data_IF_878629985884
#
_entry.id   IF_878629985884
#
_cell.length_a   1.000
_cell.length_b   1.000
_cell.length_c   1.000
_cell.angle_alpha   90.00
_cell.angle_beta   90.00
_cell.angle_gamma   90.00
#
_symmetry.space_group_name_H-M   'P 1'
#
loop_
_entity.id
_entity.type
_entity.pdbx_description
1 polymer ?
#
# COMPACT_ATOMS: atom_id res chain seq x y z
N UNK A 1 5.36 45.19 31.10
CA UNK A 1 4.27 44.01 30.94
C UNK A 1 4.50 44.04 29.31
N UNK A 2 5.64 42.77 29.08
CA UNK A 2 5.11 42.36 27.89
C UNK A 2 4.75 41.16 27.56
N UNK A 3 3.47 41.00 27.01
CA UNK A 3 2.43 40.17 26.75
C UNK A 3 2.88 39.72 25.03
N UNK A 4 3.43 38.08 25.69
CA UNK A 4 3.97 37.65 23.78
C UNK A 4 2.59 37.02 23.57
N UNK A 5 2.01 37.53 22.70
CA UNK A 5 1.51 36.95 21.96
C UNK A 5 1.70 35.69 21.52
N UNK A 6 1.60 34.59 21.25
CA UNK A 6 1.82 33.50 21.15
C UNK A 6 1.48 33.15 19.70
N UNK A 7 1.05 33.74 18.51
CA UNK A 7 0.55 33.58 17.00
C UNK A 7 0.94 31.92 16.71
N UNK A 8 0.03 30.93 16.77
CA UNK A 8 0.31 29.77 16.95
C UNK A 8 0.11 29.32 14.88
N UNK A 9 0.97 29.80 14.02
CA UNK A 9 0.28 29.68 12.90
C UNK A 9 0.14 28.50 12.06
N UNK A 10 -1.08 27.79 11.97
CA UNK A 10 -1.55 26.28 11.31
C UNK A 10 -1.09 26.63 9.87
N UNK A 11 0.01 26.33 9.74
CA UNK A 11 0.45 25.50 8.93
C UNK A 11 -0.25 24.56 8.09
N UNK A 12 -1.28 25.13 7.02
CA UNK A 12 -1.66 23.72 6.10
C UNK A 12 -0.91 22.93 5.62
N UNK A 13 -0.95 21.84 5.97
CA UNK A 13 -0.32 20.38 5.32
C UNK A 13 -1.24 19.80 4.36
N UNK A 14 -0.68 20.42 3.13
CA UNK A 14 -1.12 19.92 1.80
C UNK A 14 -1.67 18.18 2.37
N UNK A 15 -2.82 17.72 1.97
CA UNK A 15 -2.51 16.17 2.30
C UNK A 15 -2.88 16.18 0.60
N UNK A 16 -1.92 15.71 0.36
CA UNK A 16 -2.24 15.24 -1.35
C UNK A 16 -2.96 14.08 -1.41
N UNK A 17 -4.42 14.44 -2.16
CA UNK A 17 -5.37 13.66 -2.07
C UNK A 17 -4.93 12.28 -3.21
N UNK A 18 -5.18 10.86 -2.38
CA UNK A 18 -4.64 9.75 -3.09
C UNK A 18 -5.28 10.06 -4.66
N UNK A 19 -4.99 9.37 -5.47
CA UNK A 19 -5.30 9.40 -7.04
C UNK A 19 -5.34 8.13 -7.08
N UNK A 20 -5.88 7.02 -6.44
CA UNK A 20 -6.05 5.63 -6.84
C UNK A 20 -6.94 5.52 -8.10
N UNK A 21 -6.56 5.57 -9.16
CA UNK A 21 -7.23 5.38 -10.11
C UNK A 21 -7.77 3.89 -11.06
N UNK A 22 -8.66 2.61 -10.36
CA UNK A 22 -9.16 1.66 -10.61
C UNK A 22 -10.15 2.96 -12.36
N UNK A 23 -9.63 1.25 -12.54
CA UNK A 23 -10.63 0.96 -14.11
C UNK A 23 -12.18 0.63 -13.56
N UNK A 24 -13.20 0.90 -14.41
CA UNK A 24 -14.47 0.45 -14.20
C UNK A 24 -14.54 -0.78 -14.57
N UNK A 25 -13.86 -1.64 -15.05
CA UNK A 25 -13.49 -3.17 -15.47
C UNK A 25 -12.55 -3.93 -14.42
N UNK A 26 -12.02 -3.17 -13.22
CA UNK A 26 -11.52 -3.41 -12.09
C UNK A 26 -12.46 -4.11 -10.87
N UNK A 27 -12.05 -5.29 -10.15
CA UNK A 27 -13.13 -5.41 -9.00
C UNK A 27 -12.72 -5.12 -8.21
N UNK A 28 -12.97 -4.82 -6.77
CA UNK A 28 -12.01 -4.16 -6.07
C UNK A 28 -12.70 -5.44 -4.94
N UNK A 29 -11.91 -6.16 -3.82
CA UNK A 29 -11.81 -6.96 -2.82
C UNK A 29 -12.69 -6.27 -1.60
N UNK A 30 -13.41 -6.94 -0.55
CA UNK A 30 -13.68 -7.03 0.50
C UNK A 30 -12.95 -6.84 1.41
N UNK A 31 -13.33 -6.23 2.58
CA UNK A 31 -11.43 -6.28 4.01
C UNK A 31 -11.56 -7.75 4.08
N UNK A 32 -12.40 -8.77 3.93
CA UNK A 32 -12.13 -10.54 4.65
C UNK A 32 -11.92 -11.26 3.23
N UNK A 33 -12.12 -10.43 2.07
CA UNK A 33 -11.27 -11.23 0.94
C UNK A 33 -10.11 -10.95 0.72
N UNK A 34 -9.89 -9.32 1.39
CA UNK A 34 -8.38 -9.07 0.61
C UNK A 34 -7.37 -9.50 1.83
N UNK A 35 -8.26 -9.68 2.82
CA UNK A 35 -7.33 -10.40 4.23
C UNK A 35 -7.10 -11.51 3.69
N UNK A 36 -8.04 -12.81 3.36
CA UNK A 36 -7.59 -13.96 2.94
C UNK A 36 -6.62 -14.52 1.77
N UNK A 37 -7.01 -13.26 1.59
CA UNK A 37 -6.25 -13.28 -0.30
C UNK A 37 -4.39 -13.39 -0.07
N UNK A 38 -4.03 -12.21 0.96
CA UNK A 38 -2.58 -11.87 1.67
C UNK A 38 -2.14 -12.46 3.00
N UNK A 39 -2.93 -12.85 3.13
CA UNK A 39 -1.94 -13.34 4.95
C UNK A 39 -1.40 -14.85 4.39
N UNK A 40 -0.38 -15.10 5.16
CA UNK A 40 0.87 -15.92 4.63
C UNK A 40 1.46 -16.20 3.41
N UNK A 41 1.03 -15.07 2.74
CA UNK A 41 1.32 -15.31 0.66
C UNK A 41 2.28 -14.30 0.41
N UNK A 42 3.19 -14.56 -0.56
CA UNK A 42 4.07 -13.72 -1.08
C UNK A 42 3.31 -13.67 -2.71
N UNK A 43 3.80 -12.00 -2.94
CA UNK A 43 3.10 -11.67 -4.17
C UNK A 43 4.76 -11.42 -5.04
N UNK A 44 4.84 -11.67 -6.26
CA UNK A 44 5.67 -11.13 -6.75
C UNK A 44 5.54 -10.64 -8.20
N UNK A 45 6.51 -9.74 -8.50
CA UNK A 45 6.41 -8.78 -9.42
C UNK A 45 6.66 -9.12 -10.80
N UNK A 46 6.52 -8.68 -12.31
CA UNK A 46 7.58 -8.68 -13.28
C UNK A 46 8.77 -7.99 -13.09
N UNK A 47 9.18 -7.48 -12.47
CA UNK A 47 10.72 -7.38 -12.16
C UNK A 47 11.29 -8.17 -11.34
N UNK A 48 10.52 -9.29 -10.58
CA UNK A 48 11.14 -10.27 -9.58
C UNK A 48 11.02 -9.41 -8.34
N UNK A 49 10.78 -8.34 -8.15
CA UNK A 49 10.34 -7.98 -6.84
C UNK A 49 9.29 -8.86 -5.79
N UNK A 50 9.67 -8.98 -4.43
CA UNK A 50 8.57 -9.56 -3.68
C UNK A 50 7.90 -8.87 -2.87
N UNK A 51 6.84 -9.01 -2.65
CA UNK A 51 6.16 -8.39 -1.09
C UNK A 51 5.16 -9.67 -0.55
N UNK A 52 5.78 -9.85 0.71
CA UNK A 52 5.74 -11.27 1.67
C UNK A 52 4.84 -10.64 2.63
N UNK A 53 3.51 -11.20 2.96
CA UNK A 53 2.42 -10.69 4.04
C UNK A 53 2.38 -12.13 4.44
N UNK A 54 2.94 -11.94 6.28
CA UNK A 54 3.03 -12.39 6.88
C UNK A 54 1.84 -12.70 7.65
N UNK A 55 1.11 -13.92 8.37
CA UNK A 55 0.05 -14.02 9.22
C UNK A 55 0.00 -13.20 10.27
N UNK A 56 0.87 -13.40 11.15
CA UNK A 56 1.11 -12.06 12.23
C UNK A 56 1.31 -10.23 11.64
N UNK A 57 0.64 -10.36 10.42
CA UNK A 57 0.83 -8.85 9.84
C UNK A 57 2.12 -7.80 9.82
N UNK A 58 3.24 -9.06 9.78
CA UNK A 58 4.47 -8.07 9.67
C UNK A 58 4.47 -8.33 7.80
N UNK A 59 5.12 -7.70 7.15
CA UNK A 59 5.18 -7.53 5.86
C UNK A 59 6.88 -7.25 5.18
N UNK A 60 6.68 -7.80 4.47
CA UNK A 60 8.56 -7.32 3.87
C UNK A 60 8.35 -6.92 2.58
N UNK A 61 9.18 -6.00 1.28
CA UNK A 61 9.32 -5.84 0.02
C UNK A 61 10.74 -6.47 0.04
N UNK A 62 11.06 -6.98 -0.64
CA UNK A 62 12.29 -7.40 -1.44
C UNK A 62 12.39 -7.00 -2.71
N UNK A 63 13.76 -6.16 -2.95
CA UNK A 63 13.92 -5.24 -4.39
C UNK A 63 14.80 -7.15 -4.97
N UNK A 64 14.57 -6.89 -6.05
CA UNK A 64 15.26 -7.77 -7.49
C UNK A 64 16.46 -7.83 -7.62
N UNK A 65 17.85 -8.13 -7.68
CA UNK A 65 19.01 -8.07 -7.71
C UNK A 65 19.91 -7.90 -6.41
N UNK A 66 19.16 -8.85 -5.46
CA UNK A 66 19.31 -8.27 -4.22
C UNK A 66 19.41 -7.08 -3.60
N UNK A 67 18.76 -6.42 -4.43
CA UNK A 67 18.87 -4.85 -3.88
C UNK A 67 18.22 -4.18 -2.69
N UNK A 68 18.03 -5.37 -1.56
CA UNK A 68 17.88 -5.07 -0.14
C UNK A 68 16.15 -5.73 0.13
N UNK A 69 15.87 -5.31 1.64
CA UNK A 69 14.41 -5.74 1.86
C UNK A 69 14.33 -5.10 2.60
N UNK A 70 13.18 -3.69 2.35
CA UNK A 70 12.75 -2.90 3.37
C UNK A 70 11.05 -4.18 4.52
N UNK A 71 11.11 -3.46 5.55
CA UNK A 71 10.56 -4.41 6.31
C UNK A 71 9.35 -3.55 7.33
N UNK A 72 8.11 -3.82 7.46
CA UNK A 72 7.17 -3.35 7.81
C UNK A 72 5.72 -4.02 8.43
N UNK A 73 5.01 -3.12 8.69
CA UNK A 73 3.43 -3.91 8.92
C UNK A 73 2.63 -3.46 8.27
N UNK A 74 1.47 -4.67 8.07
CA UNK A 74 0.53 -4.14 6.79
C UNK A 74 -0.86 -3.98 7.32
N UNK A 75 -1.93 -3.72 7.21
CA UNK A 75 -2.93 -3.34 7.47
C UNK A 75 -4.00 -3.28 6.34
N UNK A 76 -4.84 -4.23 6.44
CA UNK A 76 -6.17 -4.36 5.19
C UNK A 76 -7.57 -3.39 5.61
N UNK A 77 -7.84 -2.31 4.74
CA UNK A 77 -8.82 -1.62 4.93
C UNK A 77 -10.06 -1.99 4.08
N UNK A 78 -10.79 -1.08 4.84
CA UNK A 78 -12.19 -1.36 4.27
C UNK A 78 -12.26 -1.13 2.26
N UNK A 79 -11.49 -0.59 2.22
CA UNK A 79 -11.80 -0.11 0.80
C UNK A 79 -10.80 -0.64 -0.32
N UNK A 80 -10.66 -1.74 -0.29
CA UNK A 80 -9.50 -2.84 -1.12
C UNK A 80 -8.08 -1.96 -0.78
N UNK A 81 -7.92 -1.54 0.03
CA UNK A 81 -6.29 -1.22 0.41
C UNK A 81 -5.69 -1.65 1.11
N UNK A 82 -3.98 -1.49 0.91
CA UNK A 82 -3.58 -2.24 2.08
C UNK A 82 -2.36 -0.87 2.24
N UNK A 83 -2.36 -0.80 3.87
CA UNK A 83 -1.65 0.34 4.41
C UNK A 83 -0.09 -0.19 4.79
N UNK A 84 1.01 0.10 4.85
CA UNK A 84 2.17 -0.79 5.25
C UNK A 84 3.23 0.36 5.94
N UNK A 85 3.38 0.26 7.01
CA UNK A 85 4.06 1.01 8.02
C UNK A 85 5.30 0.45 8.01
N UNK A 86 6.23 0.90 7.34
CA UNK A 86 7.56 0.54 7.30
C UNK A 86 8.01 0.99 8.38
N UNK A 87 9.16 0.14 9.06
CA UNK A 87 9.94 0.68 10.66
C UNK A 87 11.24 1.47 10.06
N UNK A 88 11.20 1.88 8.44
CA UNK A 88 11.68 3.24 8.81
C UNK A 88 11.15 4.70 8.85
N UNK A 89 9.76 4.21 9.30
CA UNK A 89 9.15 5.36 9.78
C UNK A 89 8.39 6.08 8.37
N UNK A 90 8.84 5.56 6.95
CA UNK A 90 7.90 6.11 6.00
C UNK A 90 6.51 4.86 6.14
N UNK A 91 5.28 5.51 5.19
CA UNK A 91 4.17 4.39 5.26
C UNK A 91 3.47 4.89 3.96
N UNK A 92 2.97 3.73 3.04
CA UNK A 92 2.49 3.82 1.84
C UNK A 92 0.71 3.11 1.70
N UNK A 93 0.16 3.39 1.30
CA UNK A 93 -1.05 3.17 0.73
C UNK A 93 -1.25 2.40 -0.99
N UNK A 94 -1.73 1.08 -1.06
CA UNK A 94 -1.90 0.93 -2.18
C UNK A 94 -2.89 0.24 -2.56
N UNK A 95 -3.94 0.50 -3.58
CA UNK A 95 -5.17 -0.50 -3.95
C UNK A 95 -4.84 -1.14 -4.58
N UNK A 96 -5.63 -2.50 -4.33
CA UNK A 96 -5.60 -3.93 -4.77
C UNK A 96 -6.97 -4.15 -5.38
N UNK A 97 -6.66 -4.83 -6.68
CA UNK A 97 -7.77 -5.16 -7.53
C UNK A 97 -7.64 -6.41 -8.61
N UNK A 98 -8.47 -7.16 -8.97
CA UNK A 98 -8.45 -7.97 -9.74
C UNK A 98 -8.84 -7.06 -11.27
N UNK A 99 -7.96 -7.64 -12.66
CA UNK A 99 -8.49 -7.12 -13.80
C UNK A 99 -9.42 -8.43 -14.38
N UNK A 100 -10.26 -8.10 -15.13
CA UNK A 100 -11.48 -9.20 -15.95
C UNK A 100 -10.53 -10.63 -16.16
N UNK A 101 -9.46 -10.92 -16.09
CA UNK A 101 -8.49 -12.16 -16.44
C UNK A 101 -8.43 -12.68 -15.29
N UNK A 102 -9.01 -12.01 -13.81
CA UNK A 102 -8.54 -12.41 -12.46
C UNK A 102 -6.98 -12.07 -12.28
N UNK A 103 -6.40 -11.26 -12.65
CA UNK A 103 -4.91 -10.92 -11.75
C UNK A 103 -4.89 -10.19 -11.37
N UNK A 104 -4.32 -10.18 -10.13
CA UNK A 104 -4.26 -9.22 -9.04
C UNK A 104 -3.32 -8.20 -9.57
N UNK A 105 -3.90 -7.17 -9.83
CA UNK A 105 -3.33 -5.69 -9.83
C UNK A 105 -3.23 -4.56 -8.63
N UNK A 106 -1.88 -3.82 -8.30
CA UNK A 106 -1.42 -3.36 -7.41
C UNK A 106 -1.62 -1.57 -7.91
N UNK A 107 -2.14 -0.92 -7.45
CA UNK A 107 -2.62 0.42 -7.95
C UNK A 107 -1.56 1.57 -6.66
N UNK A 108 -0.83 1.48 -6.51
CA UNK A 108 -0.29 2.92 -5.99
C UNK A 108 -1.41 4.48 -5.76
N UNK A 109 -1.15 4.99 -4.97
CA UNK A 109 -1.47 6.43 -4.02
C UNK A 109 -1.45 7.64 -5.47
N UNK A 110 -0.60 7.77 -6.09
CA UNK A 110 -0.04 8.41 -7.41
C UNK A 110 -1.38 7.61 -8.84
N UNK A 111 -1.68 6.27 -8.45
CA UNK A 111 -2.23 6.04 -9.49
C UNK A 111 -1.83 4.91 -10.64
N UNK A 112 -0.53 4.83 -10.16
CA UNK A 112 0.47 3.95 -11.35
C UNK A 112 0.13 2.42 -10.64
N UNK A 113 0.10 1.62 -12.04
CA UNK A 113 -0.26 0.16 -12.06
C UNK A 113 0.67 -0.80 -12.10
N UNK A 114 0.95 -1.77 -11.24
CA UNK A 114 1.78 -2.90 -11.03
C UNK A 114 0.71 -4.04 -10.90
N UNK A 115 1.06 -5.09 -12.38
CA UNK A 115 -0.02 -6.51 -12.42
C UNK A 115 1.67 -7.44 -11.50
N UNK A 116 0.81 -8.46 -11.02
CA UNK A 116 1.65 -9.45 -10.39
C UNK A 116 1.67 -10.65 -11.30
N UNK A 117 2.89 -11.39 -10.83
CA UNK A 117 3.29 -13.02 -11.84
C UNK A 117 2.55 -13.50 -11.11
N UNK A 118 1.46 -14.43 -11.42
CA UNK A 118 0.82 -16.01 -10.89
C UNK A 118 2.05 -16.96 -10.32
#
# INVERSE_FOLDING_TARGET
MFKFALLFALFPVALYAQNWAPRDSDVLFDQVGLEALLRGTTITFFDDGESKFFEDGRYTYTYANNGGTGYGYFTVMEDSTICIEFVTGFSRCDLYVTDTDGRLIIITASGDRFPTRR
#
